data_IF_471969575775
#
_entry.id   IF_471969575775
#
_cell.length_a   1.000
_cell.length_b   1.000
_cell.length_c   1.000
_cell.angle_alpha   90.00
_cell.angle_beta   90.00
_cell.angle_gamma   90.00
#
_symmetry.space_group_name_H-M   'P 1'
#
loop_
_entity.id
_entity.type
_entity.pdbx_description
1 polymer ?
#
# COMPACT_ATOMS: atom_id res chain seq x y z
N UNK A 1 10.10 -13.75 6.44
CA UNK A 1 9.40 -14.80 6.11
C UNK A 1 7.76 -14.37 6.06
N UNK A 2 7.44 -14.20 7.91
CA UNK A 2 6.29 -13.34 8.26
C UNK A 2 5.43 -12.02 7.14
N UNK A 3 6.31 -11.03 7.22
CA UNK A 3 5.93 -10.03 6.68
C UNK A 3 5.35 -10.32 5.10
N UNK A 4 6.02 -10.89 4.54
CA UNK A 4 5.31 -11.33 3.35
C UNK A 4 4.24 -12.01 3.05
N UNK A 5 4.30 -12.90 3.85
CA UNK A 5 2.42 -13.42 4.44
C UNK A 5 1.57 -12.37 4.56
N UNK A 6 1.61 -11.39 5.27
CA UNK A 6 1.06 -10.66 5.87
C UNK A 6 0.88 -9.30 4.80
N UNK A 7 1.38 -9.28 3.97
CA UNK A 7 1.75 -8.27 2.87
C UNK A 7 0.31 -8.91 1.60
N UNK A 8 0.80 -9.95 1.37
CA UNK A 8 -0.27 -10.93 0.97
C UNK A 8 -1.86 -11.04 1.02
N UNK A 9 -1.68 -11.35 2.31
CA UNK A 9 -3.06 -11.39 3.29
C UNK A 9 -3.59 -9.81 3.19
N UNK A 10 -2.88 -8.56 3.51
CA UNK A 10 -4.10 -7.44 3.37
C UNK A 10 -4.35 -7.00 2.09
N UNK A 11 -3.68 -7.69 1.29
CA UNK A 11 -4.22 -7.19 -0.53
C UNK A 11 -4.92 -8.08 -0.70
N UNK A 12 -5.77 -9.64 -0.03
CA UNK A 12 -6.79 -10.25 -0.38
C UNK A 12 -8.08 -9.51 -0.36
N UNK A 13 -9.00 -10.21 -0.72
CA UNK A 13 -10.58 -9.89 -1.05
C UNK A 13 -10.64 -9.76 0.95
N UNK A 14 -12.10 -8.42 0.58
CA UNK A 14 -12.44 -7.50 2.36
C UNK A 14 -13.00 -8.98 2.78
N UNK A 15 -13.90 -8.92 4.30
CA UNK A 15 -14.45 -9.58 4.60
C UNK A 15 -15.91 -9.25 4.27
N UNK A 16 -16.48 -7.49 3.62
CA UNK A 16 -17.19 -6.85 3.48
C UNK A 16 -17.86 -7.37 1.90
N UNK A 17 -16.90 -7.96 0.87
CA UNK A 17 -17.14 -8.28 -0.07
C UNK A 17 -17.70 -9.54 -0.44
N UNK A 18 -16.88 -10.77 0.93
CA UNK A 18 -17.64 -11.97 0.48
C UNK A 18 -18.88 -12.67 0.84
N UNK A 19 -19.44 -13.56 0.54
CA UNK A 19 -20.95 -13.85 0.41
C UNK A 19 -20.78 -14.74 2.19
N UNK A 20 -21.76 -14.63 2.80
CA UNK A 20 -22.16 -15.08 4.23
C UNK A 20 -21.48 -16.50 4.06
N UNK A 21 -22.00 -17.44 3.18
CA UNK A 21 -21.56 -18.69 3.53
C UNK A 21 -20.29 -18.84 3.00
N UNK A 22 -19.34 -18.26 2.01
CA UNK A 22 -17.77 -18.10 2.29
C UNK A 22 -17.07 -17.92 3.69
N UNK A 23 -18.04 -16.64 4.30
CA UNK A 23 -17.51 -16.92 5.07
C UNK A 23 -17.42 -17.88 6.51
N UNK A 24 -18.61 -18.15 6.32
CA UNK A 24 -18.79 -19.46 7.47
C UNK A 24 -18.16 -20.67 7.15
N UNK A 25 -17.73 -20.83 6.37
CA UNK A 25 -16.82 -22.42 6.11
C UNK A 25 -15.67 -21.89 6.02
N UNK A 26 -14.87 -20.60 5.74
CA UNK A 26 -13.78 -20.08 6.03
C UNK A 26 -13.64 -19.97 7.64
N UNK A 27 -14.35 -19.71 8.56
CA UNK A 27 -14.27 -19.17 9.65
C UNK A 27 -14.32 -20.60 10.34
N UNK A 28 -14.95 -21.87 10.16
CA UNK A 28 -15.33 -22.54 10.18
C UNK A 28 -14.12 -23.74 10.52
N UNK A 29 -13.30 -23.56 9.02
CA UNK A 29 -11.87 -24.20 9.08
C UNK A 29 -11.08 -23.47 9.64
N UNK A 30 -10.84 -22.15 9.69
CA UNK A 30 -9.85 -21.46 10.86
C UNK A 30 -9.94 -21.99 12.09
N UNK A 31 -11.13 -22.16 12.66
CA UNK A 31 -11.38 -22.45 14.51
C UNK A 31 -10.90 -23.47 14.59
N UNK A 32 -11.35 -24.52 13.54
CA UNK A 32 -10.41 -25.82 13.80
C UNK A 32 -9.11 -25.95 13.78
N UNK A 33 -8.20 -25.66 12.89
CA UNK A 33 -7.00 -25.08 12.68
C UNK A 33 -6.45 -24.29 14.15
N UNK A 34 -7.01 -23.46 14.65
CA UNK A 34 -6.74 -22.38 16.09
C UNK A 34 -6.76 -23.37 17.51
N UNK A 35 -7.70 -24.70 17.17
CA UNK A 35 -7.66 -25.56 18.43
C UNK A 35 -6.60 -26.42 18.14
N UNK A 36 -6.29 -26.71 17.21
CA UNK A 36 -5.26 -27.73 16.80
C UNK A 36 -3.60 -27.31 16.98
N UNK A 37 -3.76 -26.06 16.83
CA UNK A 37 -2.58 -25.02 17.27
C UNK A 37 -2.34 -25.43 18.77
N UNK A 38 -3.71 -24.61 19.13
CA UNK A 38 -3.26 -24.33 20.48
C UNK A 38 -3.47 -25.38 21.49
N UNK A 39 -3.47 -26.50 21.17
CA UNK A 39 -3.24 -28.10 21.52
C UNK A 39 -5.06 -28.31 22.60
N UNK A 40 -6.02 -27.12 21.95
CA UNK A 40 -7.20 -28.09 23.15
C UNK A 40 -7.64 -28.93 22.29
N UNK A 41 -8.59 -29.50 22.88
CA UNK A 41 -9.62 -30.42 22.50
C UNK A 41 -10.44 -29.77 21.35
N UNK A 42 -10.93 -30.27 20.55
CA UNK A 42 -12.05 -29.24 19.60
C UNK A 42 -13.60 -29.63 20.29
N UNK A 43 -14.42 -28.56 20.70
CA UNK A 43 -15.68 -28.33 20.76
C UNK A 43 -16.26 -29.43 19.86
N UNK A 44 -17.90 -29.59 20.39
CA UNK A 44 -18.67 -30.96 19.70
C UNK A 44 -19.63 -29.98 18.73
N UNK A 45 -19.24 -31.03 17.54
CA UNK A 45 -19.39 -30.17 16.19
C UNK A 45 -20.71 -29.38 16.20
N UNK A 46 -21.69 -29.52 17.21
CA UNK A 46 -22.88 -28.41 17.29
C UNK A 46 -22.64 -27.66 18.01
N UNK A 47 -21.45 -27.50 19.53
CA UNK A 47 -21.50 -26.04 19.56
C UNK A 47 -19.95 -25.41 18.81
N UNK A 48 -19.47 -25.61 18.36
CA UNK A 48 -18.41 -25.51 17.47
C UNK A 48 -19.32 -24.63 15.73
N UNK A 49 -20.83 -25.13 15.59
CA UNK A 49 -21.23 -24.65 14.31
C UNK A 49 -21.85 -23.10 14.65
N UNK A 50 -22.17 -23.28 16.30
CA UNK A 50 -22.85 -22.13 16.45
C UNK A 50 -22.02 -21.05 17.22
N UNK A 51 -20.68 -21.21 17.63
CA UNK A 51 -19.66 -20.76 17.93
C UNK A 51 -19.40 -19.79 16.50
N UNK A 52 -19.08 -20.65 15.21
CA UNK A 52 -18.68 -20.59 14.26
C UNK A 52 -19.42 -19.55 13.42
N UNK A 53 -21.09 -19.64 13.65
CA UNK A 53 -22.14 -18.67 13.29
C UNK A 53 -22.01 -17.62 14.00
N UNK A 54 -21.46 -16.93 15.43
CA UNK A 54 -21.50 -16.18 15.91
C UNK A 54 -20.02 -15.53 15.74
N UNK A 55 -19.21 -16.39 15.87
CA UNK A 55 -17.62 -15.15 15.26
C UNK A 55 -17.76 -14.74 13.14
N UNK A 56 -18.50 -15.57 12.75
CA UNK A 56 -18.71 -14.66 11.62
C UNK A 56 -19.77 -13.97 11.53
N UNK A 57 -20.60 -14.03 11.86
CA UNK A 57 -21.28 -12.40 12.28
C UNK A 57 -20.70 -11.59 12.63
N UNK A 58 -19.75 -11.29 14.11
CA UNK A 58 -19.56 -10.73 14.42
C UNK A 58 -18.49 -9.85 13.34
N UNK A 59 -17.69 -10.46 12.51
CA UNK A 59 -16.82 -10.24 12.09
C UNK A 59 -17.24 -9.70 10.60
N UNK A 60 -18.40 -9.88 10.25
CA UNK A 60 -19.08 -8.66 8.90
C UNK A 60 -19.22 -7.86 9.78
N UNK A 61 -19.64 -7.61 11.09
CA UNK A 61 -20.29 -7.01 11.59
C UNK A 61 -19.33 -5.49 12.22
N UNK A 62 -18.52 -5.90 12.67
CA UNK A 62 -17.04 -5.26 13.88
C UNK A 62 -15.83 -5.22 12.56
N UNK A 63 -15.58 -6.13 11.47
CA UNK A 63 -14.55 -6.38 11.43
C UNK A 63 -14.19 -6.34 9.55
N UNK A 64 -15.76 -6.19 8.70
CA UNK A 64 -15.74 -5.71 7.38
C UNK A 64 -14.69 -5.45 6.30
N UNK A 65 -13.86 -5.14 7.17
CA UNK A 65 -12.27 -3.86 6.45
C UNK A 65 -11.61 -4.66 6.61
N UNK A 66 -10.92 -6.00 6.92
CA UNK A 66 -10.21 -7.00 7.45
C UNK A 66 -10.35 -8.02 6.47
N UNK A 67 -9.44 -8.49 5.89
CA UNK A 67 -9.41 -9.92 5.04
C UNK A 67 -9.51 -11.41 5.77
N UNK A 68 -10.26 -12.00 5.26
CA UNK A 68 -10.27 -13.41 5.64
C UNK A 68 -8.82 -13.86 6.35
N UNK A 69 -8.25 -13.84 5.20
CA UNK A 69 -6.62 -14.70 5.30
C UNK A 69 -5.48 -13.55 6.48
N UNK A 70 -5.99 -11.84 6.82
CA UNK A 70 -5.97 -10.96 8.06
C UNK A 70 -6.13 -12.29 9.25
N UNK A 71 -7.42 -12.40 9.46
CA UNK A 71 -8.51 -13.34 10.74
C UNK A 71 -7.63 -14.39 10.81
N UNK A 72 -7.58 -15.42 9.87
CA UNK A 72 -6.52 -16.74 9.68
C UNK A 72 -4.70 -16.30 10.57
N UNK A 73 -4.44 -15.16 9.72
CA UNK A 73 -3.35 -15.00 10.50
C UNK A 73 -3.38 -14.43 12.18
N UNK A 74 -4.38 -13.31 12.21
CA UNK A 74 -4.39 -13.23 13.56
C UNK A 74 -4.60 -14.11 14.78
N UNK A 75 -5.47 -14.98 14.03
CA UNK A 75 -5.89 -16.18 15.09
C UNK A 75 -4.76 -17.28 15.54
N UNK A 76 -3.77 -17.56 14.45
CA UNK A 76 -2.81 -18.30 14.66
C UNK A 76 -1.43 -18.03 15.17
N UNK A 77 -1.52 -16.23 15.45
CA UNK A 77 -0.69 -15.64 16.52
C UNK A 77 -1.08 -15.80 17.80
N UNK A 78 -2.87 -15.35 17.95
CA UNK A 78 -3.28 -15.75 19.46
C UNK A 78 -3.14 -17.02 19.58
N UNK A 79 -3.20 -17.68 18.98
CA UNK A 79 -3.00 -19.58 19.34
C UNK A 79 -1.44 -19.43 20.04
N UNK A 80 -0.89 -19.14 19.71
CA UNK A 80 0.68 -18.96 19.97
C UNK A 80 1.24 -18.03 21.04
N UNK A 81 0.33 -17.02 21.72
CA UNK A 81 0.28 -16.07 22.73
C UNK A 81 1.07 -15.43 22.75
N UNK A 82 0.70 -14.62 21.24
CA UNK A 82 1.75 -13.21 20.87
C UNK A 82 0.71 -12.30 21.29
N UNK A 83 -0.66 -12.80 21.83
CA UNK A 83 -1.06 -11.74 22.17
C UNK A 83 -1.85 -11.60 24.12
N UNK A 84 -0.57 -12.62 24.22
CA UNK A 84 -0.96 -13.12 25.72
C UNK A 84 -1.73 -14.61 26.20
N UNK A 85 -1.37 -14.69 27.52
CA UNK A 85 -1.64 -16.14 27.62
C UNK A 85 -3.32 -16.63 27.58
N UNK A 86 -3.22 -17.86 27.38
CA UNK A 86 -4.70 -18.61 26.60
C UNK A 86 -5.22 -19.16 27.76
N UNK A 87 -5.77 -19.08 28.02
CA UNK A 87 -7.14 -19.85 29.02
C UNK A 87 -8.01 -20.89 28.50
N UNK A 88 -8.49 -20.72 27.38
CA UNK A 88 -8.98 -20.98 26.21
C UNK A 88 -9.85 -20.53 25.00
N UNK A 89 -10.14 -21.61 23.97
CA UNK A 89 -10.31 -20.49 22.81
C UNK A 89 -12.43 -20.32 22.84
N UNK A 90 -12.52 -19.41 23.19
CA UNK A 90 -14.07 -18.56 22.91
C UNK A 90 -14.03 -17.31 22.14
N UNK A 91 -15.42 -16.64 22.31
CA UNK A 91 -15.34 -15.22 21.41
C UNK A 91 -14.90 -14.29 21.99
N UNK A 92 -14.99 -14.23 23.48
CA UNK A 92 -14.42 -13.18 24.16
C UNK A 92 -12.52 -13.02 23.37
N UNK A 93 -11.95 -14.25 23.62
CA UNK A 93 -10.35 -14.84 23.43
C UNK A 93 -10.43 -14.18 22.07
N UNK A 94 -10.98 -14.75 20.88
CA UNK A 94 -10.92 -14.15 20.00
C UNK A 94 -10.90 -12.26 19.21
N UNK A 95 -11.90 -12.48 19.97
CA UNK A 95 -12.13 -10.72 20.26
C UNK A 95 -10.95 -9.76 20.81
N UNK A 96 -10.67 -10.11 21.57
CA UNK A 96 -9.21 -9.56 22.27
C UNK A 96 -8.39 -10.02 21.32
N UNK A 97 -7.79 -10.87 20.34
CA UNK A 97 -6.87 -11.06 19.80
C UNK A 97 -6.99 -9.91 18.53
N UNK A 98 -8.19 -9.93 17.72
CA UNK A 98 -8.82 -9.24 16.47
C UNK A 98 -8.52 -7.36 17.12
N UNK A 99 -9.24 -7.22 18.42
CA UNK A 99 -8.41 -6.06 18.92
C UNK A 99 -6.94 -6.03 18.99
N UNK A 100 -5.96 -6.75 19.54
CA UNK A 100 -4.83 -6.57 19.95
C UNK A 100 -4.09 -6.72 18.42
N UNK A 101 -4.56 -7.05 17.33
CA UNK A 101 -4.01 -7.34 16.24
C UNK A 101 -3.99 -6.09 15.22
N UNK A 102 -5.68 -5.29 15.66
CA UNK A 102 -5.68 -4.27 15.12
C UNK A 102 -4.89 -3.12 15.31
N UNK A 103 -4.66 -3.02 16.82
CA UNK A 103 -3.41 -2.05 17.16
C UNK A 103 -2.39 -2.69 17.16
N UNK A 104 -1.79 -3.59 16.11
CA UNK A 104 -0.61 -4.06 16.51
C UNK A 104 0.29 -3.25 15.61
N UNK A 105 1.46 -3.11 15.67
CA UNK A 105 2.87 -2.68 15.19
C UNK A 105 3.13 -2.94 13.94
N UNK A 106 2.96 -4.62 13.90
CA UNK A 106 3.18 -5.62 13.04
C UNK A 106 2.23 -5.45 11.45
N UNK A 107 1.12 -5.02 12.06
CA UNK A 107 -0.28 -4.68 10.73
C UNK A 107 0.12 -3.36 10.30
N UNK A 108 0.88 -2.57 11.17
CA UNK A 108 0.68 -1.10 10.94
C UNK A 108 2.07 -1.08 9.81
N UNK A 109 3.01 -1.77 9.92
CA UNK A 109 4.55 -1.93 9.01
C UNK A 109 4.54 -2.70 7.80
N UNK A 110 3.52 -3.97 7.74
CA UNK A 110 2.81 -4.70 6.74
C UNK A 110 1.85 -3.76 5.37
N UNK A 111 1.29 -2.70 6.40
CA UNK A 111 0.09 -1.99 5.27
C UNK A 111 1.30 -0.52 4.56
N UNK A 112 1.87 -0.13 5.23
CA UNK A 112 2.86 1.23 4.93
C UNK A 112 3.27 0.05 4.41
N UNK A 113 4.28 -1.19 3.74
CA UNK A 113 4.93 -1.51 2.75
C UNK A 113 4.41 -2.03 1.69
N UNK A 114 2.92 -1.95 2.24
CA UNK A 114 1.86 -2.66 0.39
C UNK A 114 1.53 -0.81 -0.23
N UNK A 115 1.33 0.10 0.84
CA UNK A 115 1.15 1.25 0.14
C UNK A 115 2.02 1.81 -0.43
N UNK A 116 3.39 1.81 0.01
CA UNK A 116 4.60 2.25 -1.10
C UNK A 116 5.14 1.44 -2.06
N UNK A 117 4.70 0.07 -1.85
CA UNK A 117 5.00 -0.49 -3.08
C UNK A 117 4.18 -0.33 -4.13
N UNK A 118 2.29 0.19 -4.04
CA UNK A 118 1.77 1.00 -4.82
C UNK A 118 1.88 1.86 -5.18
N UNK A 119 2.54 2.95 -4.65
CA UNK A 119 3.00 3.87 -4.64
C UNK A 119 4.43 4.33 -5.95
N UNK A 120 5.27 3.01 -5.53
CA UNK A 120 5.83 2.72 -6.43
C UNK A 120 5.78 2.49 -7.96
N UNK A 121 5.69 3.80 -8.39
CA UNK A 121 5.76 3.77 -10.20
C UNK A 121 6.21 2.86 -10.60
N UNK A 122 5.70 1.80 -11.81
CA UNK A 122 5.97 1.11 -12.58
C UNK A 122 7.86 1.84 -12.99
N UNK A 123 9.11 0.94 -12.93
CA UNK A 123 10.06 1.45 -13.80
C UNK A 123 9.58 1.88 -15.77
N UNK A 124 9.56 2.90 -15.27
CA UNK A 124 9.52 3.69 -16.56
C UNK A 124 9.93 2.92 -17.98
N UNK A 125 9.66 2.11 -18.46
CA UNK A 125 9.71 1.28 -19.36
C UNK A 125 11.12 2.11 -20.92
N UNK A 126 12.08 1.43 -20.91
CA UNK A 126 13.14 2.00 -21.47
C UNK A 126 12.62 2.39 -22.82
N UNK A 127 11.56 1.84 -23.45
CA UNK A 127 10.48 2.05 -24.49
C UNK A 127 10.20 3.62 -24.58
N UNK A 128 9.39 3.83 -23.46
CA UNK A 128 8.73 5.07 -23.07
C UNK A 128 9.52 6.16 -22.86
N UNK A 129 10.67 5.73 -21.87
CA UNK A 129 11.77 6.60 -21.51
C UNK A 129 12.23 7.54 -23.06
N UNK A 130 13.11 6.37 -24.17
CA UNK A 130 13.22 6.84 -25.82
C UNK A 130 12.18 7.08 -26.26
N UNK A 131 10.90 6.96 -26.17
CA UNK A 131 9.69 8.12 -26.92
C UNK A 131 9.47 9.26 -26.05
N UNK A 132 9.79 9.52 -25.27
CA UNK A 132 9.54 11.03 -24.56
C UNK A 132 10.69 11.58 -24.63
N UNK A 133 12.01 11.20 -24.87
CA UNK A 133 13.53 12.02 -24.92
C UNK A 133 13.02 12.13 -26.26
N UNK A 134 12.96 11.35 -27.20
CA UNK A 134 12.33 11.59 -28.94
C UNK A 134 11.50 12.87 -28.96
N UNK A 135 10.20 12.72 -28.18
CA UNK A 135 9.38 14.20 -27.90
C UNK A 135 9.93 15.54 -27.51
N UNK A 136 10.86 15.95 -26.80
CA UNK A 136 11.84 16.64 -26.04
C UNK A 136 12.25 17.06 -27.27
N UNK A 137 13.58 15.69 -27.82
CA UNK A 137 14.42 16.44 -29.13
C UNK A 137 13.86 16.96 -30.19
N UNK A 138 12.47 16.51 -30.58
CA UNK A 138 12.07 17.02 -31.74
C UNK A 138 11.33 18.66 -31.14
N UNK A 139 10.37 18.93 -29.92
CA UNK A 139 9.93 19.69 -29.70
C UNK A 139 11.02 21.04 -29.43
N UNK A 140 12.31 20.43 -29.43
CA UNK A 140 13.76 21.67 -28.78
C UNK A 140 13.90 21.89 -30.14
N UNK A 141 14.36 21.17 -31.18
CA UNK A 141 14.60 21.57 -32.37
C UNK A 141 13.97 22.57 -33.26
N UNK A 142 12.67 21.95 -33.68
CA UNK A 142 11.46 22.94 -34.04
C UNK A 142 11.61 24.76 -33.47
N UNK A 143 11.92 24.34 -31.65
CA UNK A 143 11.97 25.80 -31.51
C UNK A 143 13.36 26.71 -32.07
N UNK A 144 14.32 26.08 -31.96
CA UNK A 144 15.47 26.27 -32.17
C UNK A 144 15.24 27.12 -33.88
N UNK A 145 14.87 25.99 -34.48
CA UNK A 145 14.78 26.42 -35.80
C UNK A 145 13.76 27.69 -36.29
N UNK A 146 12.90 28.21 -35.35
CA UNK A 146 12.02 29.80 -35.22
C UNK A 146 12.39 30.30 -34.22
N UNK A 147 13.68 30.25 -33.54
CA UNK A 147 14.03 31.29 -32.69
C UNK A 147 15.66 31.52 -32.97
N UNK A 148 16.13 30.66 -33.46
CA UNK A 148 17.87 30.82 -33.84
C UNK A 148 18.48 30.48 -32.68
N UNK A 149 17.83 30.18 -31.34
CA UNK A 149 18.22 29.93 -29.98
C UNK A 149 18.18 28.80 -29.39
N UNK A 150 19.40 27.95 -28.82
CA UNK A 150 19.46 26.95 -28.11
C UNK A 150 19.22 27.27 -26.23
N UNK A 151 19.42 28.38 -25.82
CA UNK A 151 19.97 28.82 -24.52
C UNK A 151 18.33 28.32 -23.39
N UNK A 152 17.72 28.54 -23.94
CA UNK A 152 16.08 27.81 -23.11
C UNK A 152 16.56 25.90 -23.26
N UNK A 153 16.50 25.46 -24.55
CA UNK A 153 16.43 24.10 -24.50
C UNK A 153 17.40 23.45 -23.74
N UNK A 154 19.07 23.32 -24.04
CA UNK A 154 19.86 23.01 -22.87
C UNK A 154 19.83 23.15 -21.45
N UNK A 155 18.86 23.91 -20.79
CA UNK A 155 18.87 24.70 -19.26
C UNK A 155 18.82 23.60 -18.76
N UNK A 156 17.81 22.60 -19.09
CA UNK A 156 17.39 21.57 -17.75
C UNK A 156 18.62 20.39 -18.29
N UNK A 157 19.10 20.53 -19.23
CA UNK A 157 20.54 19.13 -19.56
C UNK A 157 21.45 19.57 -18.62
N UNK A 158 22.08 20.88 -18.88
CA UNK A 158 23.14 21.92 -17.95
C UNK A 158 23.07 21.42 -16.49
N UNK A 159 21.89 21.63 -16.43
CA UNK A 159 21.47 21.98 -14.62
C UNK A 159 21.87 20.32 -14.59
N UNK A 160 20.67 19.28 -15.32
CA UNK A 160 21.25 17.65 -14.55
C UNK A 160 22.91 17.52 -14.31
N UNK A 161 23.26 17.57 -15.68
CA UNK A 161 24.63 17.55 -15.45
C UNK A 161 25.84 18.12 -14.63
N UNK A 162 25.28 19.42 -14.60
CA UNK A 162 26.08 20.14 -13.21
C UNK A 162 26.28 19.70 -11.60
N UNK A 163 24.64 18.88 -11.83
CA UNK A 163 24.25 18.08 -10.57
C UNK A 163 25.20 16.53 -10.31
N UNK A 164 25.06 15.96 -11.46
CA UNK A 164 25.94 14.33 -11.62
C UNK A 164 27.26 14.83 -11.50
N UNK A 165 28.02 15.74 -11.84
CA UNK A 165 29.25 15.83 -11.45
C UNK A 165 29.47 16.43 -10.26
N UNK A 166 28.48 16.61 -9.13
CA UNK A 166 28.53 17.06 -8.20
C UNK A 166 29.18 18.69 -7.90
N UNK A 167 28.67 19.65 -8.80
CA UNK A 167 29.01 20.99 -9.04
C UNK A 167 27.72 22.07 -7.98
N UNK A 168 26.77 21.04 -8.53
CA UNK A 168 25.63 22.26 -7.84
C UNK A 168 24.83 21.04 -7.16
N UNK A 169 24.87 21.45 -5.81
CA UNK A 169 24.67 20.34 -4.46
C UNK A 169 23.24 20.59 -3.92
N UNK A 170 22.18 21.05 -4.33
CA UNK A 170 21.41 21.91 -3.91
C UNK A 170 20.25 20.66 -3.49
N UNK A 171 20.04 20.67 -1.86
CA UNK A 171 18.75 19.82 -1.25
C UNK A 171 18.02 20.09 -1.84
N UNK A 172 16.66 18.78 -1.74
CA UNK A 172 15.23 19.20 -2.08
C UNK A 172 14.44 20.35 -1.50
N UNK A 173 15.16 20.89 -0.36
CA UNK A 173 14.37 21.65 0.12
C UNK A 173 14.76 22.95 -0.37
N UNK A 174 15.73 23.15 -0.82
CA UNK A 174 16.60 24.27 -2.02
C UNK A 174 15.90 24.65 -2.98
N UNK A 175 15.86 23.40 -3.61
CA UNK A 175 14.73 23.24 -5.03
C UNK A 175 13.50 23.85 -5.12
N UNK A 176 12.52 23.46 -3.80
CA UNK A 176 11.35 24.06 -3.66
C UNK A 176 11.41 25.29 -3.23
N UNK A 177 11.98 25.81 -2.50
CA UNK A 177 12.47 26.92 -2.10
C UNK A 177 12.14 27.76 -2.96
N UNK A 178 13.71 27.35 -4.20
CA UNK A 178 13.91 28.27 -5.43
C UNK A 178 12.33 28.45 -6.55
N UNK A 179 11.72 27.04 -6.28
CA UNK A 179 11.18 27.51 -7.16
C UNK A 179 9.75 28.28 -6.67
N UNK A 180 9.40 28.25 -5.11
CA UNK A 180 8.53 29.15 -4.55
C UNK A 180 8.65 30.71 -4.69
N UNK A 181 9.51 31.12 -5.44
CA UNK A 181 10.19 32.53 -5.44
C UNK A 181 9.84 32.81 -6.89
N UNK A 182 9.54 31.48 -7.60
CA UNK A 182 9.16 31.36 -9.14
C UNK A 182 7.41 31.54 -9.15
N UNK A 183 6.82 31.37 -8.17
CA UNK A 183 5.42 31.15 -8.17
C UNK A 183 3.84 32.14 -9.30
N UNK A 184 4.90 33.31 -9.04
CA UNK A 184 3.90 34.48 -9.70
C UNK A 184 4.62 34.25 -11.24
N UNK A 185 5.38 33.78 -11.16
CA UNK A 185 6.50 33.96 -12.72
C UNK A 185 5.60 33.17 -14.07
N UNK A 186 5.02 34.07 -14.68
CA UNK A 186 3.95 33.03 -15.99
C UNK A 186 5.33 33.02 -17.01
N UNK A 187 5.71 32.12 -17.70
CA UNK A 187 6.14 31.70 -18.93
C UNK A 187 5.95 32.31 -20.17
N UNK A 188 6.60 33.46 -21.07
CA UNK A 188 6.16 33.88 -21.75
C UNK A 188 5.67 32.92 -22.84
N UNK A 189 5.96 31.45 -23.22
CA UNK A 189 5.64 31.18 -24.17
C UNK A 189 4.38 29.97 -23.72
N UNK A 190 2.96 29.79 -24.78
CA UNK A 190 2.18 28.95 -24.44
C UNK A 190 2.17 27.60 -23.66
N UNK A 191 3.07 27.48 -22.92
CA UNK A 191 3.68 26.02 -22.44
C UNK A 191 2.87 26.76 -20.96
N UNK A 192 2.40 27.01 -20.47
CA UNK A 192 2.02 28.18 -18.93
C UNK A 192 0.86 26.43 -19.21
N UNK A 193 0.98 25.45 -18.13
CA UNK A 193 -0.37 24.15 -17.71
C UNK A 193 -0.73 24.71 -16.92
N UNK A 194 -2.21 25.68 -16.49
CA UNK A 194 -2.70 25.41 -14.92
C UNK A 194 -2.29 24.16 -14.10
N UNK A 195 -2.70 24.92 -12.53
CA UNK A 195 -2.35 22.97 -11.62
C UNK A 195 -3.45 22.11 -12.05
N UNK A 196 -4.66 22.34 -11.97
CA UNK A 196 -5.71 21.62 -12.95
C UNK A 196 -5.22 20.90 -13.89
N UNK A 197 -4.41 21.12 -14.67
CA UNK A 197 -4.00 20.19 -16.04
C UNK A 197 -2.58 19.00 -15.61
N UNK A 198 -2.32 19.74 -14.71
CA UNK A 198 -0.71 18.88 -14.14
C UNK A 198 -1.03 17.15 -13.70
N UNK A 199 -3.04 16.80 -13.11
CA UNK A 199 -3.22 16.02 -12.43
C UNK A 199 -3.86 14.70 -13.56
N UNK A 200 -3.93 15.11 -14.76
CA UNK A 200 -4.51 14.04 -15.19
C UNK A 200 -3.55 12.83 -16.04
#
# INVERSE_FOLDING_TARGET
MVDNRLALAIQARRIGDCTSDEVLNRVSTMLRQTYAIAGFKSPEPTDLAVFTAKLASDLRENYSYLTLDEVSFCLELGAKEEYGEIMGINLRMITKWLKAYKTSELRYRAKLAVEAEKKALPPVSEAYNLQAENRFLQNSFRRYKESGSMERVMSVKVYQTLQERGIIHNTREEKYHAISLFERWKPASGAWMPEEMRQS
#
